data_IF_750016728990
#
_entry.id   IF_750016728990
#
_cell.length_a   1.000
_cell.length_b   1.000
_cell.length_c   1.000
_cell.angle_alpha   90.00
_cell.angle_beta   90.00
_cell.angle_gamma   90.00
#
_symmetry.space_group_name_H-M   'P 1'
#
loop_
_entity.id
_entity.type
_entity.pdbx_description
1 polymer ?
#
# COMPACT_ATOMS: atom_id res chain seq x y z
N UNK A 1 -34.62 -11.81 -13.45
CA UNK A 1 -34.60 -10.12 -12.53
C UNK A 1 -33.33 -10.79 -11.72
N UNK A 2 -32.21 -10.30 -12.19
CA UNK A 2 -31.17 -10.65 -11.84
C UNK A 2 -30.88 -10.00 -10.29
N UNK A 3 -30.81 -10.99 -8.96
CA UNK A 3 -30.18 -10.40 -8.07
C UNK A 3 -28.55 -10.34 -7.90
N UNK A 4 -28.46 -8.92 -8.25
CA UNK A 4 -26.72 -8.95 -7.99
C UNK A 4 -26.49 -8.54 -6.76
N UNK A 5 -26.04 -8.97 -5.88
CA UNK A 5 -25.10 -8.94 -4.52
C UNK A 5 -23.89 -8.35 -5.26
N UNK A 6 -24.06 -6.81 -5.09
CA UNK A 6 -22.98 -6.02 -5.72
C UNK A 6 -21.95 -5.87 -5.39
N UNK A 7 -20.88 -7.38 -6.09
CA UNK A 7 -19.75 -6.93 -6.29
C UNK A 7 -18.84 -6.53 -6.26
N UNK A 8 -17.42 -6.20 -5.05
CA UNK A 8 -16.99 -4.79 -4.89
C UNK A 8 -15.77 -5.75 -6.16
N UNK A 9 -15.40 -4.73 -6.97
CA UNK A 9 -14.23 -5.03 -7.63
C UNK A 9 -13.10 -3.76 -7.57
N UNK A 10 -12.11 -3.89 -7.95
CA UNK A 10 -10.74 -3.15 -7.70
C UNK A 10 -11.15 -1.82 -8.59
N UNK A 11 -11.47 -2.10 -9.76
CA UNK A 11 -12.04 -0.81 -10.47
C UNK A 11 -13.03 -0.11 -10.12
N UNK A 12 -14.55 -0.34 -9.21
CA UNK A 12 -14.79 0.15 -8.29
C UNK A 12 -14.54 1.32 -7.45
N UNK A 13 -13.62 0.56 -6.69
CA UNK A 13 -12.92 1.03 -5.87
C UNK A 13 -11.62 2.57 -6.40
N UNK A 14 -10.79 1.85 -7.31
CA UNK A 14 -10.12 2.96 -7.91
C UNK A 14 -10.68 4.04 -9.03
N UNK A 15 -12.14 3.77 -9.16
CA UNK A 15 -12.83 5.17 -9.90
C UNK A 15 -13.22 5.90 -8.65
N UNK A 16 -13.29 5.59 -7.34
CA UNK A 16 -13.70 6.54 -6.49
C UNK A 16 -12.84 7.79 -6.44
N UNK A 17 -11.56 7.68 -6.32
CA UNK A 17 -10.60 8.98 -6.38
C UNK A 17 -8.66 8.25 -6.48
N UNK A 18 -8.05 9.08 -6.93
CA UNK A 18 -7.03 9.08 -7.45
C UNK A 18 -6.13 9.92 -6.31
N UNK A 19 -5.59 9.43 -5.38
CA UNK A 19 -4.89 10.15 -4.47
C UNK A 19 -3.42 9.98 -4.70
N UNK A 20 -2.61 11.42 -5.00
CA UNK A 20 -1.20 11.46 -5.12
C UNK A 20 -0.78 12.20 -3.65
N UNK A 21 0.76 11.24 -2.92
CA UNK A 21 1.08 12.49 -2.07
C UNK A 21 2.11 12.51 -2.48
N UNK A 22 2.79 14.08 -2.71
CA UNK A 22 4.26 14.55 -2.59
C UNK A 22 4.78 15.17 -1.50
N UNK A 23 6.15 14.90 -1.61
CA UNK A 23 7.11 15.94 -0.15
C UNK A 23 7.29 16.84 -1.06
N UNK A 24 6.66 18.08 0.38
CA UNK A 24 7.43 19.18 -0.26
C UNK A 24 9.00 19.49 0.49
N UNK A 25 9.47 20.11 -1.19
CA UNK A 25 11.24 20.11 -0.81
C UNK A 25 11.70 21.01 0.39
N UNK A 26 10.23 22.08 0.80
CA UNK A 26 10.96 23.22 1.46
C UNK A 26 10.78 22.74 2.98
N UNK A 27 11.82 22.86 4.40
CA UNK A 27 11.24 22.31 5.15
C UNK A 27 10.72 23.47 5.67
N UNK A 28 9.65 24.21 6.74
CA UNK A 28 9.22 25.16 7.60
C UNK A 28 9.50 24.66 8.70
N UNK A 29 9.61 25.58 9.90
CA UNK A 29 9.64 25.39 10.81
C UNK A 29 10.83 26.53 11.89
N UNK A 30 10.63 27.36 12.71
CA UNK A 30 11.82 28.30 13.41
C UNK A 30 13.07 27.46 14.04
N UNK A 31 12.12 26.29 15.18
CA UNK A 31 13.12 25.56 15.63
C UNK A 31 13.20 24.29 15.30
N UNK A 32 12.28 23.59 14.99
CA UNK A 32 12.10 22.25 14.85
C UNK A 32 11.84 22.33 13.13
N UNK A 33 12.49 21.92 12.43
CA UNK A 33 11.74 21.68 11.10
C UNK A 33 11.07 20.73 10.55
N UNK A 34 9.92 20.74 10.24
CA UNK A 34 8.49 19.51 9.98
C UNK A 34 8.69 19.55 8.58
N UNK A 35 8.40 18.18 8.01
CA UNK A 35 8.23 17.58 6.81
C UNK A 35 6.71 17.88 6.27
N UNK A 36 6.26 18.76 5.40
CA UNK A 36 4.94 18.34 4.88
C UNK A 36 4.75 17.77 3.60
N UNK A 37 3.76 17.37 2.72
CA UNK A 37 3.42 16.86 1.43
C UNK A 37 2.08 17.41 0.96
N UNK A 38 2.58 17.79 -0.40
CA UNK A 38 1.05 17.89 -1.38
C UNK A 38 0.93 16.48 -1.65
N UNK A 39 -0.54 16.71 -0.86
CA UNK A 39 -1.61 16.14 -0.91
C UNK A 39 -2.72 16.32 -2.33
N UNK A 40 -3.03 15.38 -3.14
CA UNK A 40 -4.14 15.84 -4.00
C UNK A 40 -4.91 14.73 -4.28
N UNK A 41 -6.02 15.05 -4.78
CA UNK A 41 -7.36 14.16 -4.91
C UNK A 41 -7.98 14.51 -6.29
N UNK A 42 -8.22 13.62 -6.90
CA UNK A 42 -8.57 13.76 -8.40
C UNK A 42 -10.00 14.08 -8.39
N UNK A 43 -11.05 13.25 -7.61
CA UNK A 43 -12.16 13.59 -7.39
C UNK A 43 -13.07 14.40 -6.61
N UNK A 44 -11.90 15.67 -5.68
CA UNK A 44 -11.95 16.82 -5.09
C UNK A 44 -11.51 17.77 -6.67
N UNK A 45 -10.66 17.78 -7.39
CA UNK A 45 -9.54 18.83 -8.23
C UNK A 45 -8.75 19.67 -7.15
N UNK A 46 -9.01 19.11 -6.02
CA UNK A 46 -7.88 19.93 -4.84
C UNK A 46 -6.32 19.17 -4.66
N UNK A 47 -5.28 20.34 -4.30
CA UNK A 47 -4.67 20.07 -3.97
C UNK A 47 -4.06 20.88 -2.80
N UNK A 48 -3.90 20.03 -1.47
CA UNK A 48 -3.46 20.64 -0.36
C UNK A 48 -2.43 20.32 0.27
N UNK A 49 -1.52 21.13 1.20
CA UNK A 49 -0.65 20.55 2.51
C UNK A 49 -0.69 20.52 3.70
N UNK A 50 -0.59 19.01 3.48
CA UNK A 50 -1.00 18.58 5.01
C UNK A 50 0.72 18.34 5.99
N UNK A 51 0.78 18.17 6.96
CA UNK A 51 2.03 17.36 8.07
C UNK A 51 1.37 16.14 8.59
N UNK A 52 2.65 15.47 8.62
CA UNK A 52 1.92 13.72 9.39
C UNK A 52 1.26 14.13 10.24
N UNK A 53 1.25 14.76 11.23
CA UNK A 53 0.25 14.61 12.78
C UNK A 53 -1.18 14.95 11.84
N UNK A 54 -1.37 15.85 10.82
CA UNK A 54 -2.54 15.59 10.47
C UNK A 54 -3.29 14.79 9.99
N UNK A 55 -2.83 13.76 9.62
CA UNK A 55 -2.60 12.56 9.03
C UNK A 55 -3.08 11.79 10.10
N UNK A 56 -2.25 11.71 11.09
CA UNK A 56 -2.46 10.87 12.30
C UNK A 56 -4.13 11.29 12.81
N UNK A 57 -4.07 12.92 13.10
CA UNK A 57 -5.40 12.92 14.01
C UNK A 57 -6.54 12.42 13.00
N UNK A 58 -6.27 12.60 11.69
CA UNK A 58 -8.03 11.76 11.03
C UNK A 58 -8.00 10.64 10.94
N UNK A 59 -6.65 9.94 11.28
CA UNK A 59 -6.50 8.38 11.38
C UNK A 59 -7.24 8.07 12.96
N UNK A 60 -7.00 8.69 13.55
CA UNK A 60 -7.62 8.74 15.32
C UNK A 60 -9.34 8.90 15.61
N UNK A 61 -9.53 9.79 14.33
CA UNK A 61 -10.95 10.05 13.98
C UNK A 61 -10.96 8.89 13.27
N UNK A 62 -11.00 8.51 12.51
CA UNK A 62 -11.49 7.22 11.94
C UNK A 62 -11.78 5.93 12.99
N UNK A 63 -10.63 5.47 13.94
CA UNK A 63 -10.62 4.43 14.64
C UNK A 63 -11.28 4.70 15.52
N UNK A 64 -11.93 6.22 16.15
CA UNK A 64 -13.04 6.26 16.90
C UNK A 64 -14.66 6.30 16.12
N UNK A 65 -14.63 6.77 15.21
CA UNK A 65 -16.02 6.97 14.88
C UNK A 65 -16.31 5.53 13.69
N UNK A 66 -15.43 5.08 13.27
CA UNK A 66 -15.66 3.33 12.69
C UNK A 66 -15.18 2.44 13.20
N UNK A 67 -15.66 2.02 14.33
CA UNK A 67 -14.97 0.89 15.28
C UNK A 67 -14.69 -0.56 14.49
N UNK A 68 -15.93 -0.42 13.34
CA UNK A 68 -16.62 -1.96 12.46
C UNK A 68 -15.51 -1.64 11.14
N UNK A 69 -15.08 -0.57 10.92
CA UNK A 69 -14.11 -0.62 9.10
C UNK A 69 -13.07 -0.69 9.18
N UNK A 70 -12.32 -1.32 8.35
CA UNK A 70 -10.80 -1.72 8.05
C UNK A 70 -10.22 -0.57 7.71
N UNK A 71 -9.80 0.22 9.20
CA UNK A 71 -9.00 1.39 8.90
C UNK A 71 -7.16 0.92 8.76
N UNK A 72 -6.68 0.95 7.95
CA UNK A 72 -5.39 1.01 7.75
C UNK A 72 -4.24 1.56 9.11
N UNK A 73 -3.03 0.93 9.26
CA UNK A 73 -2.43 1.73 10.15
C UNK A 73 -1.30 2.70 9.73
N UNK A 74 -1.51 3.97 9.84
CA UNK A 74 -0.11 4.98 9.41
C UNK A 74 1.14 4.50 9.68
N UNK A 75 2.38 4.89 8.93
CA UNK A 75 3.65 4.55 9.09
C UNK A 75 4.12 5.04 10.31
N UNK A 76 4.56 4.18 11.30
CA UNK A 76 5.03 4.75 12.81
C UNK A 76 5.75 6.20 12.86
N UNK A 77 5.39 6.54 14.05
CA UNK A 77 5.91 8.28 14.04
C UNK A 77 7.74 7.90 14.34
N UNK A 78 8.48 7.70 13.87
CA UNK A 78 9.73 7.85 14.29
C UNK A 78 9.99 9.56 14.37
N UNK A 79 10.42 9.65 15.54
CA UNK A 79 11.08 11.24 15.95
C UNK A 79 12.47 11.12 15.75
N UNK A 80 12.87 11.81 14.29
CA UNK A 80 14.17 12.05 13.75
C UNK A 80 14.79 13.19 13.95
N UNK A 81 15.90 13.30 14.86
CA UNK A 81 16.38 14.56 14.71
C UNK A 81 17.03 15.26 13.36
N UNK A 82 16.51 15.95 12.90
CA UNK A 82 16.90 17.00 11.50
C UNK A 82 16.13 16.25 10.25
N UNK A 83 15.36 15.87 10.77
CA UNK A 83 13.76 15.89 9.66
C UNK A 83 13.51 14.35 8.89
N UNK A 84 14.91 13.54 9.27
CA UNK A 84 15.00 12.09 8.81
C UNK A 84 15.81 12.02 7.20
N UNK A 85 16.21 10.76 7.57
CA UNK A 85 17.29 10.43 5.91
C UNK A 85 16.03 10.20 4.60
N UNK A 86 16.71 11.02 3.32
CA UNK A 86 15.81 11.15 2.31
C UNK A 86 14.84 9.75 1.69
N UNK A 87 15.39 8.44 2.31
CA UNK A 87 14.69 7.19 2.05
C UNK A 87 13.86 6.83 3.00
N UNK A 88 13.99 7.71 4.47
CA UNK A 88 12.95 7.45 5.73
C UNK A 88 11.51 8.39 4.48
N UNK A 89 11.88 9.68 4.33
CA UNK A 89 10.88 10.47 3.65
C UNK A 89 10.22 10.19 2.54
N UNK A 90 10.44 8.95 1.66
CA UNK A 90 10.15 8.66 0.51
C UNK A 90 9.53 7.48 0.93
N UNK A 91 9.85 6.53 1.70
CA UNK A 91 9.21 5.35 2.19
C UNK A 91 7.65 5.99 3.13
N UNK A 92 7.99 6.86 4.02
CA UNK A 92 6.62 7.60 4.97
C UNK A 92 5.80 8.27 3.82
N UNK A 93 6.27 9.22 2.72
CA UNK A 93 5.71 9.37 1.75
C UNK A 93 4.89 8.16 1.18
N UNK A 94 5.43 7.35 0.74
CA UNK A 94 4.87 5.94 -0.24
C UNK A 94 3.86 5.45 0.41
N UNK A 95 3.55 5.37 1.74
CA UNK A 95 3.14 4.75 3.02
C UNK A 95 1.70 5.57 3.05
N UNK A 96 2.15 6.99 3.37
CA UNK A 96 0.94 8.12 3.71
C UNK A 96 0.20 7.74 2.10
N UNK A 97 0.65 8.37 1.01
CA UNK A 97 -0.17 7.99 -0.12
C UNK A 97 -1.07 6.49 -0.34
N UNK A 98 -0.90 5.25 0.09
CA UNK A 98 -1.13 3.75 -0.04
C UNK A 98 -2.63 3.84 0.85
N UNK A 99 -2.17 4.67 2.38
CA UNK A 99 -3.13 4.84 3.35
C UNK A 99 -4.43 5.61 3.28
N UNK A 100 -4.01 7.12 2.18
CA UNK A 100 -5.36 7.69 2.00
C UNK A 100 -5.77 7.34 0.77
N UNK A 101 -4.73 6.60 0.11
CA UNK A 101 -5.77 5.73 -1.46
C UNK A 101 -6.42 5.20 -0.56
N UNK A 102 -6.43 3.94 0.21
CA UNK A 102 -7.22 2.87 0.77
C UNK A 102 -8.37 3.78 1.53
N UNK A 103 -8.29 4.88 2.26
CA UNK A 103 -9.06 5.55 2.83
C UNK A 103 -10.32 6.01 1.80
N UNK A 104 -9.82 6.52 0.66
CA UNK A 104 -10.47 7.45 -0.40
C UNK A 104 -11.14 6.90 -1.31
N UNK A 105 -10.78 5.87 -1.62
CA UNK A 105 -11.37 4.38 -2.24
C UNK A 105 -12.33 3.76 -1.31
N UNK A 106 -12.72 3.98 -0.19
CA UNK A 106 -13.56 2.66 0.74
C UNK A 106 -14.76 3.59 0.70
N UNK A 107 -15.82 2.42 0.46
CA UNK A 107 -17.42 2.68 -0.12
C UNK A 107 -17.65 3.72 1.07
N UNK A 108 -17.50 3.53 2.28
CA UNK A 108 -18.22 4.29 3.26
C UNK A 108 -17.05 5.41 3.84
N UNK A 109 -15.65 5.59 3.91
CA UNK A 109 -15.22 6.39 4.40
C UNK A 109 -14.49 7.60 3.21
N UNK A 110 -14.60 7.07 2.30
CA UNK A 110 -14.73 8.24 0.96
C UNK A 110 -15.72 9.58 1.27
N UNK A 111 -16.98 9.13 1.77
CA UNK A 111 -18.09 9.95 1.82
C UNK A 111 -18.00 10.61 3.06
N UNK A 112 -16.86 10.64 4.16
CA UNK A 112 -16.64 10.86 5.06
C UNK A 112 -16.34 12.65 5.09
N UNK A 113 -17.35 13.94 6.14
CA UNK A 113 -16.92 14.73 5.74
C UNK A 113 -15.93 15.20 6.34
N UNK A 114 -15.13 14.76 7.27
CA UNK A 114 -13.89 14.85 7.99
C UNK A 114 -12.91 14.51 6.67
N UNK A 115 -12.64 13.38 6.45
CA UNK A 115 -12.01 13.23 4.99
C UNK A 115 -12.40 14.11 4.17
N UNK A 116 -13.41 14.67 3.71
CA UNK A 116 -13.78 15.78 2.49
C UNK A 116 -12.45 17.19 3.25
N UNK A 117 -13.02 17.78 4.41
CA UNK A 117 -12.14 18.73 5.32
C UNK A 117 -10.66 18.59 4.97
N UNK A 118 -9.81 16.99 4.70
CA UNK A 118 -8.72 16.87 5.28
C UNK A 118 -8.62 17.06 3.43
N UNK A 119 -9.21 17.01 2.67
CA UNK A 119 -8.78 16.90 1.14
C UNK A 119 -8.57 18.13 0.69
N UNK A 120 -9.98 18.64 1.00
CA UNK A 120 -10.54 19.85 0.52
C UNK A 120 -9.89 21.67 0.94
N UNK A 121 -9.92 21.69 2.57
CA UNK A 121 -9.86 22.65 3.36
C UNK A 121 -8.29 23.01 3.78
N UNK A 122 -8.06 24.48 3.64
CA UNK A 122 -5.92 24.95 3.83
C UNK A 122 -5.96 24.29 5.59
N UNK A 123 -6.60 24.17 6.22
CA UNK A 123 -6.54 24.55 7.56
C UNK A 123 -8.08 23.32 7.83
N UNK A 124 -7.35 21.88 8.22
CA UNK A 124 -8.65 21.30 8.61
C UNK A 124 -8.74 21.10 10.21
N UNK A 125 -9.81 21.38 10.95
CA UNK A 125 -9.81 20.86 12.07
C UNK A 125 -10.89 19.61 12.39
N UNK A 126 -9.93 18.72 12.63
CA UNK A 126 -10.72 17.49 13.62
C UNK A 126 -10.69 17.36 14.49
N UNK A 127 -12.22 17.01 15.13
CA UNK A 127 -12.71 16.85 16.14
C UNK A 127 -12.63 15.34 16.43
N UNK A 128 -12.56 15.52 17.93
CA UNK A 128 -13.06 13.81 18.21
C UNK A 128 -14.52 13.54 17.82
N UNK A 129 -15.33 12.67 17.55
CA UNK A 129 -16.36 12.14 17.50
C UNK A 129 -17.09 11.39 18.41
N UNK A 130 -18.60 12.63 18.77
CA UNK A 130 -19.32 11.97 19.94
C UNK A 130 -19.49 10.83 20.02
N UNK A 131 -20.05 10.14 18.67
CA UNK A 131 -20.95 9.01 18.46
C UNK A 131 -20.30 7.85 17.29
N UNK A 132 -20.06 6.55 17.57
CA UNK A 132 -19.54 5.92 16.54
C UNK A 132 -20.72 5.38 14.97
N UNK A 133 -20.24 4.96 14.02
CA UNK A 133 -21.11 5.13 13.20
C UNK A 133 -22.06 4.06 13.36
N UNK A 134 -22.61 3.01 14.48
CA UNK A 134 -23.89 2.28 14.41
C UNK A 134 -24.71 3.51 15.54
N UNK A 135 -23.92 4.36 15.85
CA UNK A 135 -24.90 5.13 16.56
C UNK A 135 -25.38 6.42 16.02
N UNK A 136 -24.35 7.03 14.71
CA UNK A 136 -24.91 7.67 13.75
C UNK A 136 -25.73 7.29 12.59
N UNK A 137 -25.57 5.69 12.43
CA UNK A 137 -26.73 5.32 11.44
C UNK A 137 -28.42 4.52 12.03
N UNK A 138 -28.33 5.16 13.09
CA UNK A 138 -29.28 5.29 13.80
C UNK A 138 -30.02 3.29 14.27
N UNK A 139 -30.70 3.53 15.25
CA UNK A 139 -31.23 2.13 15.38
C UNK A 139 -32.17 1.49 14.07
N UNK A 140 -32.70 2.45 13.58
CA UNK A 140 -33.87 1.93 12.34
C UNK A 140 -33.59 1.22 11.13
N UNK A 141 -32.28 0.40 11.25
CA UNK A 141 -32.15 -0.60 10.30
C UNK A 141 -33.23 -1.89 10.37
N UNK A 142 -34.72 -1.28 9.95
CA UNK A 142 -35.61 -2.40 9.60
C UNK A 142 -35.49 -3.13 8.38
N UNK A 143 -34.66 -2.85 7.65
CA UNK A 143 -34.11 -3.74 6.52
C UNK A 143 -34.11 -5.13 6.92
N UNK A 144 -35.19 -5.90 6.06
CA UNK A 144 -34.74 -7.54 6.62
C UNK A 144 -33.36 -8.01 6.42
N UNK A 145 -32.84 -8.17 7.54
CA UNK A 145 -31.39 -8.63 7.21
C UNK A 145 -31.68 -10.11 6.93
N UNK A 146 -30.79 -10.21 5.22
CA UNK A 146 -31.08 -11.15 4.66
C UNK A 146 -29.74 -12.14 5.11
N UNK A 147 -29.26 -12.38 5.96
CA UNK A 147 -28.81 -13.22 6.95
C UNK A 147 -29.31 -13.51 7.72
N UNK A 148 -29.77 -14.25 8.51
CA UNK A 148 -29.74 -14.69 9.90
C UNK A 148 -27.80 -14.55 10.78
N UNK A 149 -28.01 -14.22 12.03
CA UNK A 149 -26.91 -13.64 12.76
C UNK A 149 -25.95 -15.03 12.55
N UNK A 150 -26.39 -16.26 12.90
CA UNK A 150 -26.07 -17.40 12.91
C UNK A 150 -24.51 -17.75 11.81
N UNK A 151 -25.41 -17.11 10.29
CA UNK A 151 -25.19 -17.32 9.07
C UNK A 151 -24.07 -15.78 8.87
N UNK A 152 -24.26 -15.53 9.62
CA UNK A 152 -23.34 -13.78 9.45
C UNK A 152 -22.05 -14.33 9.65
N UNK A 153 -22.06 -15.06 11.43
CA UNK A 153 -21.28 -15.40 12.04
C UNK A 153 -20.34 -16.72 11.66
N UNK A 154 -21.00 -17.39 11.10
CA UNK A 154 -20.28 -18.63 10.08
C UNK A 154 -19.71 -17.82 8.85
N UNK A 155 -19.88 -16.65 8.33
CA UNK A 155 -19.55 -15.93 6.87
C UNK A 155 -18.10 -15.37 7.75
N UNK A 156 -18.19 -14.60 8.50
CA UNK A 156 -17.11 -14.11 9.40
C UNK A 156 -16.23 -14.81 9.62
N UNK A 157 -16.38 -15.87 10.10
CA UNK A 157 -15.27 -16.71 10.65
C UNK A 157 -14.47 -17.50 9.40
N UNK A 158 -15.26 -17.74 8.24
CA UNK A 158 -14.99 -18.46 6.77
C UNK A 158 -13.99 -17.26 6.52
N UNK A 159 -14.43 -16.13 5.99
CA UNK A 159 -13.67 -14.85 5.78
C UNK A 159 -12.67 -14.62 6.06
N UNK A 160 -12.48 -14.43 7.32
CA UNK A 160 -11.51 -14.30 8.33
C UNK A 160 -10.24 -15.65 8.08
N UNK A 161 -10.44 -16.27 7.72
CA UNK A 161 -9.72 -17.28 7.60
C UNK A 161 -8.89 -17.19 6.07
N UNK A 162 -9.68 -17.50 5.31
CA UNK A 162 -9.71 -17.27 4.05
C UNK A 162 -8.83 -16.49 3.55
N UNK A 163 -8.84 -14.59 3.86
CA UNK A 163 -7.84 -13.35 3.85
C UNK A 163 -7.08 -13.76 4.51
N UNK A 164 -7.04 -14.21 5.98
CA UNK A 164 -5.66 -14.53 6.54
C UNK A 164 -4.41 -15.62 5.47
N UNK A 165 -5.00 -16.48 5.09
CA UNK A 165 -4.11 -16.86 3.99
C UNK A 165 -3.78 -16.47 2.77
N UNK A 166 -4.78 -15.56 2.16
CA UNK A 166 -4.21 -15.08 0.88
C UNK A 166 -2.70 -14.35 1.60
N UNK A 167 -3.17 -13.43 2.54
CA UNK A 167 -2.05 -12.36 3.43
C UNK A 167 -0.67 -13.18 3.36
N UNK A 168 -0.83 -14.10 4.19
CA UNK A 168 0.37 -15.11 4.64
C UNK A 168 1.16 -15.57 3.01
N UNK A 169 0.04 -15.83 2.21
CA UNK A 169 0.71 -15.99 0.59
C UNK A 169 1.33 -14.89 0.31
N UNK A 170 0.76 -13.83 0.07
CA UNK A 170 0.78 -12.40 -0.57
C UNK A 170 2.52 -11.91 -0.25
N UNK A 171 1.89 -12.24 1.78
CA UNK A 171 3.62 -11.26 2.18
C UNK A 171 4.96 -12.21 1.73
N UNK A 172 4.20 -13.64 1.72
CA UNK A 172 5.76 -14.34 1.12
C UNK A 172 6.38 -14.32 -0.60
N UNK A 173 5.40 -14.02 -0.78
CA UNK A 173 5.80 -13.53 -2.23
C UNK A 173 6.12 -12.26 -2.47
N UNK A 174 5.99 -11.56 -2.22
CA UNK A 174 6.68 -9.65 -1.78
C UNK A 174 7.79 -10.13 -1.00
N UNK A 175 7.99 -10.39 0.18
CA UNK A 175 9.53 -10.69 0.60
C UNK A 175 10.30 -11.97 -0.74
N UNK A 176 9.69 -12.42 -1.35
CA UNK A 176 10.61 -12.90 -2.57
C UNK A 176 11.10 -11.88 -3.20
N UNK A 177 10.13 -10.83 -3.74
CA UNK A 177 10.18 -9.85 -4.58
C UNK A 177 11.39 -9.26 -4.53
N UNK A 178 11.25 -8.71 -2.89
CA UNK A 178 12.19 -7.18 -2.73
C UNK A 178 13.68 -8.22 -2.11
N UNK A 179 13.55 -9.49 -2.27
CA UNK A 179 14.86 -9.89 -2.57
C UNK A 179 15.75 -9.95 -3.58
N UNK A 180 14.74 -10.65 -4.57
CA UNK A 180 15.60 -10.47 -6.08
C UNK A 180 15.52 -9.22 -6.56
N UNK A 181 14.79 -8.37 -6.41
CA UNK A 181 14.73 -6.98 -6.88
C UNK A 181 15.92 -6.16 -6.56
N UNK A 182 16.46 -6.74 -4.71
CA UNK A 182 17.99 -6.16 -4.19
C UNK A 182 19.05 -6.86 -4.48
N UNK A 183 19.43 -8.50 -5.57
CA UNK A 183 20.03 -8.96 -5.76
C UNK A 183 20.23 -8.12 -7.20
N UNK A 184 19.19 -7.75 -8.30
CA UNK A 184 18.84 -6.86 -9.09
C UNK A 184 19.91 -6.32 -9.37
N UNK A 185 19.85 -4.80 -7.93
CA UNK A 185 20.00 -4.12 -8.16
C UNK A 185 21.66 -4.00 -7.38
N UNK A 186 22.08 -4.95 -6.39
CA UNK A 186 23.45 -5.14 -6.28
C UNK A 186 23.85 -5.65 -7.82
N UNK A 187 23.75 -6.88 -8.73
CA UNK A 187 24.45 -6.96 -9.48
C UNK A 187 24.59 -5.71 -10.65
N UNK A 188 23.58 -5.15 -10.66
CA UNK A 188 23.58 -3.83 -11.25
C UNK A 188 24.83 -2.71 -11.09
N UNK A 189 24.92 -2.66 -9.76
CA UNK A 189 26.02 -2.05 -9.11
C UNK A 189 27.03 -2.47 -9.70
N UNK A 190 27.36 -3.93 -9.20
CA UNK A 190 29.03 -4.59 -9.79
C UNK A 190 29.10 -4.40 -11.43
N UNK A 191 27.90 -4.71 -12.17
CA UNK A 191 27.82 -4.34 -13.98
C UNK A 191 28.48 -3.09 -14.05
N UNK A 192 28.47 -1.34 -13.41
CA UNK A 192 28.82 -0.17 -13.41
C UNK A 192 29.98 -0.30 -12.87
N UNK A 193 30.50 -0.83 -11.91
CA UNK A 193 32.05 -0.93 -11.33
C UNK A 193 32.88 -1.74 -12.77
N UNK A 194 32.26 -3.17 -12.82
CA UNK A 194 32.73 -3.52 -14.15
C UNK A 194 33.26 -2.70 -15.26
N UNK A 195 31.86 -2.06 -15.81
CA UNK A 195 32.13 -1.17 -16.81
C UNK A 195 33.52 0.02 -16.55
N UNK A 196 33.38 0.78 -15.17
CA UNK A 196 34.32 1.64 -14.79
C UNK A 196 36.06 1.40 -15.35
N UNK A 197 36.10 -0.26 -14.48
CA UNK A 197 37.00 -0.89 -14.66
C UNK A 197 37.54 -0.82 -15.89
N UNK A 198 36.84 -1.76 -16.58
CA UNK A 198 37.53 -1.78 -18.35
C UNK A 198 37.42 -0.60 -19.08
N UNK A 199 36.79 0.80 -18.73
CA UNK A 199 37.20 1.97 -19.07
C UNK A 199 38.51 2.51 -18.91
N UNK A 200 38.93 2.53 -17.53
CA UNK A 200 40.35 2.53 -16.96
C UNK A 200 41.32 1.61 -18.27
N UNK A 201 41.19 0.14 -18.12
CA UNK A 201 41.93 -0.61 -19.14
C UNK A 201 42.04 -0.23 -20.42
N UNK A 202 41.12 0.52 -20.92
CA UNK A 202 40.68 1.23 -21.95
C UNK A 202 41.59 2.42 -22.50
N UNK A 203 42.64 2.62 -21.58
CA UNK A 203 43.35 4.10 -21.54
C UNK A 203 44.83 4.19 -22.84
N UNK A 204 44.39 4.64 -23.36
CA UNK A 204 45.93 4.25 -24.29
C UNK A 204 46.98 5.12 -23.82
N UNK A 205 48.00 4.52 -24.06
CA UNK A 205 49.52 4.75 -23.87
C UNK A 205 50.00 4.78 -24.69
N UNK A 206 51.45 5.97 -25.31
CA UNK A 206 52.38 5.95 -26.16
C UNK A 206 53.14 4.86 -26.48
N UNK A 207 53.41 3.84 -25.59
CA UNK A 207 54.59 3.19 -26.24
C UNK A 207 53.19 1.50 -26.40
N UNK A 208 52.12 1.72 -26.50
CA UNK A 208 51.20 0.37 -27.17
C UNK A 208 51.58 0.12 -28.16
N UNK A 209 52.27 -1.65 -28.68
CA UNK A 209 51.92 -2.29 -29.11
C UNK A 209 50.55 -1.97 -30.18
N UNK A 210 50.82 -2.48 -31.63
CA UNK A 210 49.40 -2.59 -32.20
C UNK A 210 48.27 -4.13 -31.40
N UNK A 211 49.37 -5.23 -31.26
CA UNK A 211 48.48 -5.87 -30.39
C UNK A 211 47.52 -5.51 -29.10
N UNK A 212 47.94 -4.40 -28.00
CA UNK A 212 47.78 -3.93 -27.45
C UNK A 212 46.90 -3.02 -27.40
N UNK A 213 46.77 -2.07 -28.61
CA UNK A 213 46.11 -1.55 -28.74
C UNK A 213 44.46 -1.93 -29.55
N UNK A 214 44.66 -3.06 -30.36
CA UNK A 214 43.55 -4.20 -30.38
C UNK A 214 42.71 -4.11 -28.73
N UNK A 215 43.26 -5.51 -28.04
CA UNK A 215 42.60 -5.39 -27.10
C UNK A 215 42.45 -4.17 -25.79
N UNK A 216 43.06 -2.94 -26.39
CA UNK A 216 42.46 -1.25 -25.52
C UNK A 216 40.63 -1.22 -26.42
N UNK A 217 40.95 -1.24 -27.48
CA UNK A 217 39.92 -1.05 -28.43
C UNK A 217 38.30 -1.85 -27.80
N UNK A 218 39.14 -3.05 -27.81
CA UNK A 218 37.70 -4.24 -26.97
C UNK A 218 37.53 -4.21 -25.59
N UNK A 219 38.72 -3.95 -24.81
CA UNK A 219 37.91 -3.01 -22.86
C UNK A 219 37.05 -2.15 -23.24
N UNK A 220 37.57 -1.02 -24.48
CA UNK A 220 36.23 0.07 -24.39
C UNK A 220 35.04 -0.65 -25.06
N UNK A 221 35.08 -1.02 -26.02
CA UNK A 221 33.63 -1.86 -26.53
C UNK A 221 32.82 -2.51 -25.15
N UNK A 222 33.69 -3.13 -25.04
CA UNK A 222 32.97 -3.66 -23.70
C UNK A 222 32.93 -2.84 -22.63
N UNK A 223 33.30 -2.24 -21.81
CA UNK A 223 33.22 -0.79 -21.02
C UNK A 223 31.55 0.22 -21.33
N UNK A 224 31.81 0.53 -22.85
CA UNK A 224 30.52 1.25 -23.32
C UNK A 224 28.96 0.36 -23.07
N UNK A 225 29.25 -1.03 -23.24
CA UNK A 225 27.76 -1.96 -23.51
C UNK A 225 28.01 -2.20 -21.31
N UNK A 226 28.95 -2.15 -20.47
CA UNK A 226 28.18 -2.45 -19.09
C UNK A 226 27.60 -1.07 -18.48
N UNK A 227 28.52 0.00 -19.18
CA UNK A 227 27.86 1.48 -18.83
C UNK A 227 26.08 1.73 -19.33
N UNK A 228 26.08 0.97 -20.25
CA UNK A 228 24.82 1.75 -21.16
C UNK A 228 23.90 1.27 -20.18
N UNK A 229 24.23 -0.40 -19.88
CA UNK A 229 22.92 -1.29 -19.10
C UNK A 229 23.10 -0.92 -17.23
N UNK A 230 24.28 -0.54 -17.05
CA UNK A 230 23.66 0.24 -15.33
C UNK A 230 23.23 1.48 -15.54
N UNK A 231 23.35 2.40 -16.27
CA UNK A 231 22.39 3.54 -17.08
C UNK A 231 20.60 3.07 -17.26
N UNK A 232 20.34 2.09 -17.36
CA UNK A 232 18.68 1.50 -18.31
C UNK A 232 18.07 1.41 -16.71
N UNK A 233 17.53 2.50 -16.67
CA UNK A 233 16.31 2.71 -15.38
C UNK A 233 14.33 1.91 -15.54
N UNK A 234 14.34 1.40 -17.02
CA UNK A 234 13.56 1.48 -17.61
C UNK A 234 12.47 0.25 -16.77
N UNK A 235 12.24 -0.25 -16.42
CA UNK A 235 12.03 -1.97 -15.95
C UNK A 235 12.25 -1.93 -14.10
N UNK A 236 12.24 -1.13 -13.23
CA UNK A 236 11.83 -1.64 -12.40
C UNK A 236 10.64 -1.62 -11.92
N UNK A 237 10.52 -2.49 -10.75
CA UNK A 237 9.11 -2.75 -10.44
C UNK A 237 8.45 -1.41 -10.21
N UNK A 238 7.06 -1.30 -10.36
CA UNK A 238 6.37 -0.20 -9.95
C UNK A 238 5.70 -0.65 -8.77
N UNK A 239 5.84 0.17 -7.73
CA UNK A 239 5.63 0.00 -6.06
C UNK A 239 4.52 1.24 -5.78
N UNK A 240 4.71 2.00 -6.83
CA UNK A 240 3.80 3.47 -6.32
C UNK A 240 2.20 3.31 -7.16
N UNK A 241 2.50 2.84 -8.39
CA UNK A 241 1.69 2.65 -9.37
C UNK A 241 1.72 1.10 -10.17
N UNK A 242 0.76 0.65 -10.77
CA UNK A 242 0.85 -0.74 -11.60
C UNK A 242 0.96 -2.30 -10.68
N UNK A 243 1.88 -2.97 -10.97
CA UNK A 243 1.09 -4.15 -10.50
C UNK A 243 1.83 -4.44 -9.07
N UNK A 244 3.16 -3.74 -8.83
CA UNK A 244 3.85 -3.71 -7.18
C UNK A 244 3.23 -2.94 -6.42
N UNK A 245 2.42 -1.66 -6.92
CA UNK A 245 1.24 -0.83 -6.05
C UNK A 245 0.13 -2.10 -5.26
N UNK A 246 -0.36 -2.48 -6.66
CA UNK A 246 -1.43 -3.22 -6.20
C UNK A 246 -1.49 -4.56 -5.20
N UNK A 247 -0.20 -5.03 -5.33
CA UNK A 247 0.16 -6.06 -3.96
C UNK A 247 0.44 -5.12 -2.62
N UNK A 248 1.06 -4.11 -2.88
CA UNK A 248 1.39 -3.51 -1.56
C UNK A 248 -0.26 -2.63 -0.99
N UNK A 249 -1.28 -2.42 -2.13
CA UNK A 249 -2.28 -1.91 -1.79
C UNK A 249 -3.35 -3.02 -0.82
N UNK A 250 -3.18 -4.21 -1.55
CA UNK A 250 -3.75 -5.30 -1.13
C UNK A 250 -3.39 -5.96 0.07
N UNK A 251 -1.94 -5.98 0.38
CA UNK A 251 -0.83 -5.95 1.89
C UNK A 251 -1.88 -5.48 2.94
N UNK A 252 -1.92 -3.82 2.32
CA UNK A 252 -2.23 -2.77 3.84
C UNK A 252 -3.86 -3.18 4.41
N UNK A 253 -4.71 -3.76 2.79
CA UNK A 253 -5.91 -3.52 3.09
C UNK A 253 -6.37 -5.04 3.71
N UNK A 254 -5.48 -5.98 3.58
CA UNK A 254 -5.79 -7.19 4.62
C UNK A 254 -5.27 -7.06 6.02
N UNK A 255 -4.31 -6.43 6.07
CA UNK A 255 -3.65 -5.45 7.36
C UNK A 255 -4.63 -5.21 8.34
N UNK A 256 -5.45 -4.28 7.17
CA UNK A 256 -6.75 -3.96 7.98
C UNK A 256 -7.66 -4.52 8.70
N UNK A 257 -8.13 -5.42 7.60
CA UNK A 257 -9.50 -6.30 8.03
C UNK A 257 -8.68 -7.32 8.98
N UNK A 258 -7.70 -7.81 8.65
CA UNK A 258 -7.39 -8.36 10.14
C UNK A 258 -6.90 -7.80 11.41
N UNK A 259 -6.32 -6.80 11.22
CA UNK A 259 -7.08 -5.97 12.91
C UNK A 259 -8.34 -5.76 13.20
N UNK A 260 -9.31 -5.34 12.24
CA UNK A 260 -10.66 -5.56 12.10
C UNK A 260 -11.08 -6.49 12.80
N UNK A 261 -10.79 -7.91 12.31
CA UNK A 261 -11.33 -9.02 13.19
C UNK A 261 -10.85 -9.14 14.36
N UNK A 262 -9.66 -8.93 14.55
CA UNK A 262 -9.36 -9.33 15.89
C UNK A 262 -9.69 -7.87 17.10
N UNK A 263 -10.27 -6.79 16.24
CA UNK A 263 -11.11 -5.86 17.33
C UNK A 263 -11.94 -6.11 17.76
N UNK A 264 -12.89 -7.00 16.52
CA UNK A 264 -14.56 -7.68 16.77
C UNK A 264 -14.11 -8.71 17.34
N UNK A 265 -13.28 -9.77 17.25
CA UNK A 265 -13.13 -11.08 18.29
C UNK A 265 -13.19 -10.73 20.07
N UNK A 266 -12.61 -9.51 20.11
CA UNK A 266 -12.42 -9.20 21.60
C UNK A 266 -13.61 -8.43 22.14
N UNK A 267 -13.65 -7.58 21.04
CA UNK A 267 -15.37 -6.55 21.39
C UNK A 267 -16.78 -7.36 21.40
N UNK A 268 -17.17 -8.56 20.07
CA UNK A 268 -18.37 -9.31 20.53
C UNK A 268 -18.37 -9.88 21.61
N UNK A 269 -17.30 -10.28 21.98
CA UNK A 269 -17.59 -11.12 22.79
C UNK A 269 -17.88 -10.67 24.37
N UNK A 270 -16.87 -9.39 24.18
CA UNK A 270 -17.38 -8.64 25.45
C UNK A 270 -19.19 -7.96 25.61
N UNK A 271 -19.67 -7.70 24.32
CA UNK A 271 -21.12 -7.40 24.11
C UNK A 271 -22.14 -8.34 24.42
N UNK A 272 -21.53 -9.71 23.96
CA UNK A 272 -22.75 -10.69 23.75
C UNK A 272 -22.39 -10.92 25.39
N UNK A 273 -20.86 -11.67 26.28
CA UNK A 273 -21.35 -11.38 27.79
C UNK A 273 -22.11 -10.33 28.27
N UNK A 274 -22.10 -9.28 27.73
CA UNK A 274 -23.03 -8.19 28.32
C UNK A 274 -24.69 -8.32 28.39
N UNK A 275 -24.97 -8.58 27.11
CA UNK A 275 -26.10 -8.98 26.68
C UNK A 275 -26.91 -10.48 27.42
N UNK A 276 -26.10 -11.08 27.46
CA UNK A 276 -26.23 -12.30 28.04
C UNK A 276 -26.61 -12.64 29.44
N UNK A 277 -25.91 -11.18 30.27
CA UNK A 277 -26.13 -11.15 31.69
C UNK A 277 -26.89 -10.21 31.99
N UNK A 278 -27.15 -9.22 31.22
CA UNK A 278 -28.96 -8.45 30.95
C UNK A 278 -30.01 -9.12 30.94
N UNK A 279 -31.07 -8.43 31.89
CA UNK A 279 -32.65 -9.28 30.90
C UNK A 279 -32.95 -9.03 29.75
N UNK A 280 -33.09 -10.33 29.45
CA UNK A 280 -33.30 -10.64 28.04
C UNK A 280 -34.14 -9.98 27.27
N UNK A 281 -34.92 -9.11 27.44
CA UNK A 281 -36.01 -7.71 26.99
C UNK A 281 -35.74 -7.01 27.71
N UNK A 282 -34.64 -6.41 28.27
CA UNK A 282 -34.24 -5.31 27.94
C UNK A 282 -34.12 -4.52 27.17
N UNK A 283 -34.01 -3.20 27.18
CA UNK A 283 -33.61 -2.27 26.04
C UNK A 283 -32.03 -2.57 25.94
N UNK A 284 -31.62 -2.65 27.12
CA UNK A 284 -29.98 -2.33 27.23
C UNK A 284 -29.50 -4.14 26.05
N UNK A 285 -29.98 -5.16 26.39
CA UNK A 285 -30.02 -6.62 26.20
C UNK A 285 -30.44 -6.25 24.35
N UNK A 286 -31.54 -5.97 23.93
CA UNK A 286 -31.35 -5.66 22.61
C UNK A 286 -30.91 -5.01 21.55
N UNK A 287 -30.18 -3.60 22.25
CA UNK A 287 -29.25 -2.40 21.88
C UNK A 287 -28.02 -3.85 21.89
N UNK A 288 -27.40 -3.94 22.49
CA UNK A 288 -25.89 -5.04 22.55
C UNK A 288 -26.49 -6.37 21.24
N UNK A 289 -27.44 -6.72 21.19
CA UNK A 289 -27.81 -8.00 19.85
C UNK A 289 -27.93 -7.11 18.80
N UNK A 290 -28.33 -5.93 18.50
CA UNK A 290 -28.35 -5.06 17.20
C UNK A 290 -26.97 -4.73 16.51
N UNK A 291 -26.38 -4.11 17.93
CA UNK A 291 -24.93 -3.41 17.87
C UNK A 291 -24.13 -4.87 16.85
N UNK A 292 -24.29 -6.23 17.88
CA UNK A 292 -23.42 -6.93 17.60
C UNK A 292 -23.91 -7.43 16.40
N UNK A 293 -24.99 -7.43 15.62
CA UNK A 293 -25.53 -7.82 14.28
C UNK A 293 -24.60 -6.59 13.05
N UNK A 294 -25.30 -5.73 13.37
CA UNK A 294 -24.55 -4.28 12.44
C UNK A 294 -23.05 -4.44 12.64
N UNK A 295 -21.99 -5.44 13.57
CA UNK A 295 -21.00 -5.15 13.68
C UNK A 295 -20.19 -6.25 12.65
N UNK A 296 -21.27 -7.71 12.48
CA UNK A 296 -21.06 -8.93 11.68
C UNK A 296 -21.67 -8.33 10.20
N UNK A 297 -22.09 -7.53 10.09
CA UNK A 297 -22.59 -7.01 8.75
C UNK A 297 -21.66 -6.50 7.91
N UNK A 298 -20.89 -5.37 8.88
CA UNK A 298 -19.75 -4.78 8.40
C UNK A 298 -18.87 -5.71 8.10
N UNK A 299 -18.29 -6.47 9.29
CA UNK A 299 -17.18 -7.26 9.00
C UNK A 299 -17.41 -8.18 7.20
N UNK A 300 -18.76 -8.59 6.98
CA UNK A 300 -18.52 -8.97 5.40
C UNK A 300 -18.55 -7.67 4.69
N UNK A 301 -19.03 -6.94 4.90
CA UNK A 301 -18.51 -5.70 3.63
C UNK A 301 -17.77 -5.76 3.72
N UNK A 302 -16.68 -5.65 4.89
CA UNK A 302 -15.25 -5.27 4.64
C UNK A 302 -14.50 -6.11 4.07
N UNK A 303 -14.92 -7.54 4.38
CA UNK A 303 -14.57 -8.38 3.98
C UNK A 303 -13.99 -8.95 2.22
N UNK A 304 -15.32 -7.93 1.91
CA UNK A 304 -15.63 -7.78 -0.40
C UNK A 304 -14.30 -6.73 -0.85
N UNK A 305 -14.26 -5.68 0.64
CA UNK A 305 -13.70 -4.65 -0.12
C UNK A 305 -11.92 -5.08 0.12
N UNK A 306 -11.49 -6.05 1.14
CA UNK A 306 -10.53 -6.69 1.08
C UNK A 306 -10.19 -8.09 -0.07
N UNK A 307 -10.94 -8.51 -0.55
CA UNK A 307 -11.17 -9.64 -1.64
C UNK A 307 -10.60 -8.88 -2.72
N UNK A 308 -11.63 -7.67 -2.98
CA UNK A 308 -11.42 -6.66 -4.04
C UNK A 308 -9.91 -6.39 -4.26
N UNK A 309 -9.34 -5.98 -3.82
CA UNK A 309 -7.61 -5.76 -3.32
C UNK A 309 -6.49 -6.94 -3.78
N UNK A 310 -7.28 -8.08 -3.08
CA UNK A 310 -6.57 -9.58 -3.34
C UNK A 310 -6.70 -10.07 -4.08
N UNK A 311 -7.61 -10.33 -4.91
CA UNK A 311 -7.91 -10.66 -6.23
C UNK A 311 -7.17 -9.50 -7.44
N UNK A 312 -7.07 -8.17 -7.53
CA UNK A 312 -6.24 -7.30 -8.61
C UNK A 312 -4.53 -7.93 -7.93
N UNK A 313 -3.99 -7.76 -6.88
CA UNK A 313 -2.88 -8.57 -6.62
C UNK A 313 -2.24 -9.68 -6.94
N UNK A 314 -3.32 -10.76 -6.63
CA UNK A 314 -3.08 -11.94 -7.32
C UNK A 314 -2.76 -11.88 -8.86
N UNK A 315 -3.77 -11.52 -9.61
CA UNK A 315 -3.86 -10.96 -10.97
C UNK A 315 -3.00 -10.10 -11.39
N UNK A 316 -2.19 -9.33 -10.57
CA UNK A 316 -1.23 -8.58 -11.10
C UNK A 316 0.33 -9.43 -11.11
N UNK A 317 0.49 -10.37 -10.45
CA UNK A 317 1.19 -11.27 -9.98
C UNK A 317 2.19 -11.66 -11.65
N UNK A 318 1.63 -12.00 -12.82
CA UNK A 318 2.06 -12.49 -13.94
C UNK A 318 3.01 -11.34 -14.41
N UNK A 319 2.45 -9.94 -14.20
CA UNK A 319 3.06 -8.74 -14.73
C UNK A 319 4.68 -8.69 -13.85
N UNK A 320 4.37 -8.54 -12.68
CA UNK A 320 5.74 -8.95 -11.75
C UNK A 320 6.73 -9.72 -12.24
N UNK A 321 6.13 -10.82 -12.60
CA UNK A 321 7.18 -12.05 -12.97
C UNK A 321 7.76 -11.66 -14.65
N UNK A 322 7.35 -11.02 -15.10
CA UNK A 322 7.62 -10.68 -16.53
C UNK A 322 8.77 -9.89 -16.51
N UNK A 323 8.18 -8.88 -15.72
CA UNK A 323 9.54 -7.53 -15.43
C UNK A 323 10.27 -8.36 -15.04
N UNK A 324 10.49 -9.18 -13.91
CA UNK A 324 12.23 -9.48 -12.76
C UNK A 324 12.29 -10.51 -14.22
N UNK A 325 11.66 -11.31 -15.34
CA UNK A 325 12.14 -11.99 -16.49
C UNK A 325 12.98 -11.64 -17.08
N UNK A 326 12.27 -10.12 -17.74
CA UNK A 326 12.65 -9.07 -18.84
C UNK A 326 14.17 -8.97 -18.00
N UNK A 327 14.33 -8.17 -16.67
CA UNK A 327 15.78 -7.95 -16.04
C UNK A 327 16.30 -8.86 -16.16
N UNK A 328 16.15 -9.99 -15.86
CA UNK A 328 17.58 -11.70 -16.01
C UNK A 328 17.80 -11.49 -17.77
N UNK A 329 16.62 -11.83 -18.79
CA UNK A 329 17.25 -12.02 -19.72
C UNK A 329 18.12 -11.30 -20.08
N UNK A 330 18.16 -9.80 -20.27
CA UNK A 330 18.97 -8.40 -20.04
C UNK A 330 19.87 -8.71 -19.52
N UNK A 331 20.73 -9.28 -18.95
CA UNK A 331 21.54 -8.85 -17.93
C UNK A 331 22.62 -10.23 -18.55
N UNK A 332 21.71 -11.45 -18.83
CA UNK A 332 22.11 -12.46 -19.74
C UNK A 332 22.72 -12.27 -20.98
N UNK A 333 22.06 -11.22 -21.44
CA UNK A 333 22.08 -10.68 -22.99
C UNK A 333 23.49 -9.99 -22.68
N UNK A 334 23.72 -9.17 -21.79
CA UNK A 334 24.96 -8.54 -21.83
C UNK A 334 26.20 -8.85 -21.21
N UNK A 335 26.11 -10.04 -20.41
CA UNK A 335 27.42 -11.21 -20.47
C UNK A 335 27.75 -11.85 -21.73
N UNK A 336 26.71 -12.06 -22.96
CA UNK A 336 27.10 -12.63 -23.90
C UNK A 336 27.69 -11.63 -24.85
N UNK A 337 27.48 -10.19 -24.80
CA UNK A 337 27.78 -9.31 -25.94
C UNK A 337 29.06 -9.58 -25.07
N UNK A 338 29.42 -9.07 -23.81
CA UNK A 338 30.87 -8.58 -23.19
C UNK A 338 31.80 -9.86 -23.32
N UNK A 339 31.33 -11.21 -23.30
CA UNK A 339 32.12 -12.46 -24.31
C UNK A 339 32.36 -11.74 -25.45
N UNK A 340 31.42 -11.61 -26.54
CA UNK A 340 31.96 -11.58 -28.00
C UNK A 340 32.37 -9.88 -28.27
N UNK A 341 32.57 -8.87 -27.58
CA UNK A 341 33.46 -7.81 -27.49
C UNK A 341 34.63 -7.99 -26.88
N UNK A 342 34.81 -9.12 -25.95
CA UNK A 342 36.16 -9.08 -25.33
C UNK A 342 37.39 -9.91 -26.39
N UNK A 343 36.04 -10.81 -27.05
CA UNK A 343 37.09 -12.28 -27.95
C UNK A 343 38.00 -11.03 -29.02
N UNK A 344 39.16 -11.74 -29.06
CA UNK A 344 40.24 -11.23 -30.24
C UNK A 344 41.03 -11.90 -30.48
#
# INVERSE_FOLDING_TARGET
MTNSSEEVTFEDLEATDVISVELVPERKGLILKHCEYYVSSRRHGTTVTRRYNEFVQLCDVFFAKYPYRAVCRLPPKRVVVGGGSPVFLQRRRAALQRWLTLVARHPVLAHDADLRTFLCESSARLEKPKHDEFVLAGTQDDSPRQMSMDEMQAAFVSEQEQLRLVQLGLSRLFKIFERVEGRCEAERADIRELGAGLSALSSPSPADSPRWLAVRQSMKSAAELATAMGESSEEEVDYEDGAGGKVLLALDALGAYRELCGRLTRGLHGERAAAAAAAPHSAAAQLLRRRHGYALACSIEESRVARAYSLAALQSLHALLRTLGAAHARTAALWADLHAALRH
#
